data_IF_504692462962
#
_entry.id   IF_504692462962
#
_cell.length_a   1.000
_cell.length_b   1.000
_cell.length_c   1.000
_cell.angle_alpha   90.00
_cell.angle_beta   90.00
_cell.angle_gamma   90.00
#
_symmetry.space_group_name_H-M   'P 1'
#
loop_
_entity.id
_entity.type
_entity.pdbx_description
1 polymer ?
#
# COMPACT_ATOMS: atom_id res chain seq x y z
N UNK A 1 -4.74 -17.27 49.05
CA UNK A 1 -5.31 -16.78 48.11
C UNK A 1 -5.61 -15.74 47.39
N UNK A 2 -5.04 -15.83 45.78
CA UNK A 2 -5.04 -14.60 44.58
C UNK A 2 -4.64 -13.56 45.07
N UNK A 3 -3.21 -13.35 44.34
CA UNK A 3 -2.77 -12.41 44.66
C UNK A 3 -3.51 -11.78 42.65
N UNK A 4 -4.29 -10.93 43.06
CA UNK A 4 -5.48 -10.03 41.76
C UNK A 4 -5.18 -8.64 41.46
N UNK A 5 -3.95 -8.32 40.88
CA UNK A 5 -3.90 -6.94 39.80
C UNK A 5 -3.03 -7.03 38.93
N UNK A 6 -2.73 -7.58 37.82
CA UNK A 6 -1.73 -6.89 36.78
C UNK A 6 -2.55 -5.47 36.34
N UNK A 7 -2.00 -5.23 35.70
CA UNK A 7 -2.48 -4.08 34.56
C UNK A 7 -2.95 -3.06 34.94
N UNK A 8 -1.62 -2.17 35.74
CA UNK A 8 -2.59 -0.74 34.94
C UNK A 8 -1.17 0.45 34.67
N UNK A 9 -0.26 0.12 33.80
CA UNK A 9 -0.02 1.34 33.49
C UNK A 9 0.30 0.77 31.28
N UNK A 10 -0.44 1.43 30.39
CA UNK A 10 -0.21 1.64 29.39
C UNK A 10 -0.95 2.99 29.00
N UNK A 11 -0.26 3.64 29.24
CA UNK A 11 -0.35 5.29 29.12
C UNK A 11 0.68 5.81 28.49
N UNK A 12 2.58 5.33 28.57
CA UNK A 12 3.38 6.25 27.69
C UNK A 12 3.49 5.35 26.79
N UNK A 13 3.18 6.24 25.82
CA UNK A 13 3.93 5.48 24.08
C UNK A 13 3.29 6.37 22.90
N UNK A 14 2.74 7.64 23.08
CA UNK A 14 2.87 8.85 22.36
C UNK A 14 4.05 9.96 22.25
N UNK A 15 5.15 9.52 22.43
CA UNK A 15 6.07 10.31 22.90
C UNK A 15 6.37 10.32 21.40
N UNK A 16 6.52 11.73 20.83
CA UNK A 16 6.63 12.27 19.22
C UNK A 16 8.18 11.95 19.14
N UNK A 17 8.32 11.19 18.31
CA UNK A 17 9.72 10.86 17.75
C UNK A 17 9.91 11.46 16.67
N UNK A 18 9.69 13.24 17.04
CA UNK A 18 10.35 13.80 15.91
C UNK A 18 11.93 14.08 16.19
N UNK A 19 12.57 12.78 15.41
CA UNK A 19 13.96 13.16 15.32
C UNK A 19 14.81 12.67 14.07
N UNK A 20 14.54 13.84 13.53
CA UNK A 20 15.68 13.92 11.99
C UNK A 20 14.67 14.24 11.14
N UNK A 21 14.94 15.78 11.12
CA UNK A 21 14.81 16.09 9.45
C UNK A 21 15.97 15.68 8.90
N UNK A 22 15.82 14.26 8.04
CA UNK A 22 16.38 14.70 6.68
C UNK A 22 15.03 13.96 5.99
N UNK A 23 14.30 15.22 5.17
CA UNK A 23 13.04 15.20 4.23
C UNK A 23 12.61 14.03 3.77
N UNK A 24 11.67 13.86 5.15
CA UNK A 24 10.29 12.62 4.80
C UNK A 24 9.96 13.17 3.30
N UNK A 25 9.69 12.50 2.55
CA UNK A 25 9.32 12.77 1.12
C UNK A 25 7.75 12.87 0.98
N UNK A 26 7.11 13.70 0.32
CA UNK A 26 5.70 13.64 0.71
C UNK A 26 5.60 12.36 -0.43
N UNK A 27 3.87 11.64 -0.18
CA UNK A 27 3.60 10.24 -0.93
C UNK A 27 3.84 10.96 -2.54
N UNK A 28 3.08 11.86 -2.78
CA UNK A 28 3.31 12.23 -4.11
C UNK A 28 4.59 12.74 -4.04
N UNK A 29 5.28 12.94 -4.08
CA UNK A 29 7.04 12.87 -4.42
C UNK A 29 7.68 11.48 -4.14
N UNK A 30 6.86 10.61 -3.85
CA UNK A 30 7.50 9.63 -3.73
C UNK A 30 7.03 8.94 -5.10
N UNK A 31 5.80 8.83 -5.11
CA UNK A 31 5.21 8.33 -6.41
C UNK A 31 5.51 8.69 -7.36
N UNK A 32 6.18 10.17 -7.44
CA UNK A 32 6.86 11.26 -8.89
C UNK A 32 7.81 10.62 -9.10
N UNK A 33 8.84 10.75 -8.09
CA UNK A 33 10.63 10.98 -8.30
C UNK A 33 11.04 9.37 -7.71
N UNK A 34 10.54 8.65 -7.33
CA UNK A 34 11.21 7.31 -6.64
C UNK A 34 10.58 6.12 -7.38
N UNK A 35 9.30 6.54 -7.45
CA UNK A 35 8.60 4.79 -8.48
C UNK A 35 8.77 5.14 -9.62
N UNK A 36 9.03 3.70 -10.34
CA UNK A 36 9.67 3.26 -11.66
C UNK A 36 7.99 3.01 -12.07
N UNK A 37 8.69 3.40 -13.65
CA UNK A 37 7.14 2.71 -15.14
C UNK A 37 6.88 1.38 -15.03
N UNK A 38 7.81 0.81 -14.73
CA UNK A 38 7.32 -0.96 -14.48
C UNK A 38 8.16 -1.76 -13.64
N UNK A 39 7.28 -2.44 -13.09
CA UNK A 39 8.36 -4.05 -12.27
C UNK A 39 7.58 -5.38 -12.99
N UNK A 40 8.72 -5.96 -13.09
CA UNK A 40 8.24 -7.48 -13.06
C UNK A 40 8.12 -8.29 -11.56
N UNK A 41 7.69 -9.32 -11.49
CA UNK A 41 7.75 -10.03 -10.40
C UNK A 41 6.69 -10.86 -10.42
N UNK A 42 6.24 -11.37 -8.75
CA UNK A 42 5.13 -12.28 -8.70
C UNK A 42 4.38 -12.19 -7.39
N UNK A 43 3.45 -12.57 -7.68
CA UNK A 43 2.00 -12.37 -6.23
C UNK A 43 2.01 -13.59 -5.91
N UNK A 44 1.50 -14.60 -4.82
CA UNK A 44 0.74 -15.86 -4.80
C UNK A 44 -0.53 -15.67 -5.31
N UNK A 45 -1.34 -14.43 -4.84
CA UNK A 45 -2.77 -14.46 -5.06
C UNK A 45 -3.20 -13.13 -6.26
N UNK A 46 -4.62 -13.49 -6.75
CA UNK A 46 -5.26 -12.09 -7.48
C UNK A 46 -5.31 -11.29 -6.37
N UNK A 47 -5.65 -9.76 -6.67
CA UNK A 47 -6.61 -9.16 -5.73
C UNK A 47 -8.29 -9.18 -5.49
N UNK A 48 -8.37 -9.00 -4.56
CA UNK A 48 -10.10 -9.32 -4.72
C UNK A 48 -10.80 -8.79 -5.69
N UNK A 49 -10.31 -7.49 -6.02
CA UNK A 49 -11.24 -7.36 -7.66
C UNK A 49 -9.89 -8.06 -8.02
N UNK A 50 -10.00 -9.14 -9.53
CA UNK A 50 -8.91 -9.80 -9.30
C UNK A 50 -9.03 -8.94 -11.32
N UNK A 51 -9.52 -8.03 -11.39
CA UNK A 51 -9.72 -7.39 -12.38
C UNK A 51 -8.49 -6.36 -12.35
N UNK A 52 -8.30 -6.05 -11.41
CA UNK A 52 -7.07 -4.65 -10.84
C UNK A 52 -5.78 -5.25 -10.48
N UNK A 53 -5.35 -6.90 -10.30
CA UNK A 53 -4.15 -7.14 -10.30
C UNK A 53 -4.22 -8.97 -10.34
N UNK A 54 -3.86 -9.05 -11.27
CA UNK A 54 -3.63 -11.05 -11.09
C UNK A 54 -2.19 -11.51 -10.83
N UNK A 55 -2.48 -12.28 -10.13
CA UNK A 55 -1.31 -12.96 -9.27
C UNK A 55 -0.52 -13.62 -10.48
N UNK A 56 0.57 -14.61 -9.75
CA UNK A 56 1.19 -15.18 -10.46
C UNK A 56 2.62 -14.85 -10.55
N UNK A 57 3.57 -15.64 -11.07
CA UNK A 57 4.78 -15.35 -11.25
C UNK A 57 5.50 -14.70 -12.78
N UNK A 58 6.10 -13.97 -13.01
CA UNK A 58 6.43 -12.82 -14.45
C UNK A 58 5.63 -11.97 -14.67
N UNK A 59 4.67 -11.99 -13.52
CA UNK A 59 3.53 -10.91 -13.92
C UNK A 59 4.07 -9.29 -13.82
N UNK A 60 3.87 -8.53 -14.77
CA UNK A 60 4.26 -7.05 -15.08
C UNK A 60 3.35 -6.10 -14.89
N UNK A 61 3.20 -5.10 -13.63
CA UNK A 61 2.74 -3.90 -13.02
C UNK A 61 3.57 -2.87 -13.60
N UNK A 62 2.85 -2.06 -14.50
CA UNK A 62 3.61 -0.64 -15.17
C UNK A 62 2.15 0.09 -14.82
N UNK A 63 3.06 1.66 -14.39
CA UNK A 63 2.49 2.79 -14.03
C UNK A 63 2.87 3.33 -15.47
N UNK A 64 1.78 4.35 -15.28
CA UNK A 64 1.61 5.28 -15.93
C UNK A 64 1.12 6.88 -14.97
N UNK A 65 2.52 7.40 -14.56
CA UNK A 65 2.54 8.61 -13.67
C UNK A 65 1.93 9.86 -14.40
N UNK A 66 1.29 9.89 -15.65
CA UNK A 66 1.26 11.23 -16.33
C UNK A 66 -0.48 10.65 -16.47
N UNK A 67 -0.73 9.67 -16.46
CA UNK A 67 -2.43 9.38 -16.73
C UNK A 67 -3.41 9.15 -15.61
N UNK A 68 -2.34 8.86 -14.59
CA UNK A 68 -2.99 7.90 -13.17
C UNK A 68 -3.35 6.73 -13.30
N UNK A 69 -2.88 5.99 -14.26
CA UNK A 69 -3.37 4.29 -14.62
C UNK A 69 -2.26 3.25 -14.48
N UNK A 70 -2.93 2.06 -13.84
CA UNK A 70 -2.02 0.87 -13.34
C UNK A 70 -2.77 -0.02 -14.23
N UNK A 71 -1.55 -0.96 -14.83
CA UNK A 71 -1.69 -1.87 -15.62
C UNK A 71 -0.90 -3.56 -14.95
N UNK A 72 -1.45 -4.69 -14.88
CA UNK A 72 -1.07 -5.15 -14.52
C UNK A 72 -1.26 -7.12 -15.89
N UNK A 73 -0.06 -6.41 -16.97
CA UNK A 73 -0.15 -7.44 -17.97
C UNK A 73 -1.49 -7.42 -19.30
N UNK A 74 -2.39 -6.95 -18.68
CA UNK A 74 -3.41 -6.91 -19.70
C UNK A 74 -3.16 -5.48 -20.64
N UNK A 75 -4.69 -5.02 -21.68
CA UNK A 75 -4.82 -3.81 -21.65
C UNK A 75 -5.55 -3.01 -21.10
N UNK A 76 -5.65 -3.12 -19.83
CA UNK A 76 -6.70 -2.66 -19.01
C UNK A 76 -5.57 -1.62 -18.26
N UNK A 77 -5.79 -0.07 -18.46
CA UNK A 77 -5.73 1.03 -17.69
C UNK A 77 -6.71 0.90 -17.15
N UNK A 78 -6.68 1.11 -16.00
CA UNK A 78 -7.24 1.38 -14.19
C UNK A 78 -6.55 2.72 -13.53
N UNK A 79 -7.61 3.41 -13.00
CA UNK A 79 -6.96 4.75 -12.32
C UNK A 79 -6.52 4.55 -11.22
N UNK A 80 -5.80 5.23 -11.05
CA UNK A 80 -5.39 5.37 -9.07
C UNK A 80 -4.99 6.24 -9.20
N UNK A 81 -5.21 6.74 -7.62
CA UNK A 81 -4.54 7.97 -6.90
C UNK A 81 -3.68 7.78 -5.70
N UNK A 82 -2.91 8.48 -5.28
CA UNK A 82 -1.91 8.44 -4.61
C UNK A 82 -2.86 8.99 -3.44
N UNK A 83 -2.76 8.82 -2.12
CA UNK A 83 -3.79 8.95 -1.04
C UNK A 83 -2.19 9.92 -0.67
N UNK A 84 -2.90 11.49 -0.13
CA UNK A 84 -2.03 12.24 0.94
C UNK A 84 -2.65 11.34 2.75
N UNK A 85 -1.48 11.98 3.57
CA UNK A 85 -2.01 11.50 4.84
C UNK A 85 -3.12 11.75 5.33
N UNK A 86 -3.75 12.88 5.07
CA UNK A 86 -5.05 13.35 5.64
C UNK A 86 -6.11 12.54 4.91
N UNK A 87 -5.85 12.10 3.40
CA UNK A 87 -6.55 11.12 2.78
C UNK A 87 -6.73 10.06 3.41
N UNK A 88 -5.81 9.34 3.63
CA UNK A 88 -5.64 7.85 4.29
C UNK A 88 -6.17 7.90 5.68
N UNK A 89 -6.60 9.35 6.70
CA UNK A 89 -7.22 8.76 7.66
C UNK A 89 -9.09 8.61 7.43
N UNK A 90 -9.55 9.18 6.08
CA UNK A 90 -10.53 9.44 5.64
C UNK A 90 -11.51 7.84 4.84
N UNK A 91 -10.24 7.09 4.78
CA UNK A 91 -10.40 5.64 4.33
C UNK A 91 -11.28 4.76 5.00
N UNK A 92 -12.05 3.63 4.66
CA UNK A 92 -12.58 2.74 5.67
C UNK A 92 -11.55 1.77 7.14
N UNK A 93 -12.06 1.98 7.86
CA UNK A 93 -11.55 2.04 9.00
C UNK A 93 -10.82 0.35 9.32
N UNK A 94 -11.40 -0.46 8.33
CA UNK A 94 -10.90 -2.34 8.18
C UNK A 94 -9.52 -1.88 7.36
N UNK A 95 -9.23 -1.18 6.10
CA UNK A 95 -7.74 -0.91 5.43
C UNK A 95 -7.07 -0.15 6.14
N UNK A 96 -7.15 0.99 7.37
CA UNK A 96 -6.41 1.86 8.37
C UNK A 96 -6.17 0.70 8.94
N UNK A 97 -6.66 -0.32 9.54
CA UNK A 97 -6.01 -1.13 10.36
C UNK A 97 -5.28 -2.24 9.99
N UNK A 98 -4.96 -2.41 9.09
CA UNK A 98 -4.04 -3.51 7.60
C UNK A 98 -2.66 -2.62 7.50
N UNK A 99 -3.03 -1.10 7.86
CA UNK A 99 -1.60 0.22 7.41
C UNK A 99 -1.15 0.07 8.84
N UNK A 100 -1.92 0.13 10.11
CA UNK A 100 -1.19 0.10 11.06
C UNK A 100 -0.78 -1.32 11.39
N UNK A 101 -0.89 -2.80 10.65
CA UNK A 101 -0.81 -3.72 11.02
C UNK A 101 0.85 -3.97 10.44
N UNK A 102 0.90 -3.65 9.40
CA UNK A 102 2.12 -3.21 8.75
C UNK A 102 2.81 -2.59 9.14
N UNK A 103 3.00 -1.65 10.12
CA UNK A 103 3.81 -0.03 10.49
C UNK A 103 5.02 -0.92 10.30
N UNK A 104 5.83 -1.72 11.58
CA UNK A 104 6.93 -2.28 11.82
C UNK A 104 7.98 -2.70 10.22
N UNK A 105 6.96 -2.86 9.29
CA UNK A 105 7.36 -3.34 7.72
C UNK A 105 7.77 -1.87 7.30
N UNK A 106 6.80 -1.43 7.43
CA UNK A 106 6.87 0.23 7.01
C UNK A 106 7.91 1.03 7.09
N UNK A 107 8.22 0.93 8.40
CA UNK A 107 9.22 1.56 8.94
C UNK A 107 10.78 2.54 8.10
N UNK A 108 10.62 3.17 7.83
CA UNK A 108 12.29 3.33 7.47
C UNK A 108 12.39 3.77 5.60
N UNK A 109 11.16 2.77 5.19
CA UNK A 109 10.69 2.77 3.61
C UNK A 109 10.12 4.00 3.18
N UNK A 110 10.34 4.28 1.56
CA UNK A 110 9.66 4.91 0.42
C UNK A 110 8.26 4.35 0.51
N UNK A 111 7.18 4.84 1.04
CA UNK A 111 5.82 3.92 0.72
C UNK A 111 4.80 4.90 0.64
N UNK A 112 3.72 4.74 0.42
CA UNK A 112 2.74 5.37 0.34
C UNK A 112 1.00 4.10 -0.38
N UNK A 113 0.10 5.29 0.04
CA UNK A 113 -1.25 4.45 -0.47
C UNK A 113 -1.96 4.54 -1.47
N UNK A 114 -2.51 3.57 -2.31
CA UNK A 114 -3.07 3.81 -3.43
C UNK A 114 -4.89 3.81 -3.46
N UNK A 115 -5.40 4.54 -3.74
CA UNK A 115 -6.62 4.01 -4.27
C UNK A 115 -6.48 3.91 -5.85
N UNK A 116 -7.49 2.76 -6.41
CA UNK A 116 -7.80 2.24 -7.54
C UNK A 116 -9.84 1.49 -7.57
N UNK A 117 -9.81 2.58 -8.78
CA UNK A 117 -11.35 2.33 -9.46
C UNK A 117 -11.30 2.88 -10.40
N UNK A 118 -12.38 1.57 -11.33
CA UNK A 118 -12.89 1.90 -12.53
C UNK A 118 -12.91 2.65 -13.28
N UNK A 119 -13.70 3.66 -12.32
CA UNK A 119 -15.09 4.68 -12.74
C UNK A 119 -14.07 5.81 -12.71
N UNK A 120 -12.89 5.72 -12.26
CA UNK A 120 -12.30 7.05 -11.66
C UNK A 120 -12.08 7.34 -10.42
N UNK A 121 -11.35 8.61 -10.13
CA UNK A 121 -10.62 8.75 -8.47
C UNK A 121 -10.67 10.06 -8.23
N UNK A 122 -11.86 10.25 -8.48
CA UNK A 122 -11.92 11.77 -8.18
C UNK A 122 -12.53 11.84 -6.78
N UNK A 123 -12.98 10.97 -6.11
CA UNK A 123 -13.08 10.93 -4.71
C UNK A 123 -11.98 9.69 -3.79
N UNK A 124 -11.48 9.32 -3.81
CA UNK A 124 -10.48 8.13 -3.97
C UNK A 124 -10.47 7.46 -2.17
N UNK A 125 -11.32 8.16 -1.53
CA UNK A 125 -12.15 7.78 -0.01
C UNK A 125 -13.18 7.28 -0.39
N UNK A 126 -13.84 7.35 -1.31
CA UNK A 126 -14.88 6.14 -1.75
C UNK A 126 -14.79 4.86 -3.07
N UNK A 127 -13.54 4.88 -2.87
CA UNK A 127 -12.68 3.73 -4.51
C UNK A 127 -12.67 2.69 -3.67
N UNK A 128 -13.23 1.52 -5.31
CA UNK A 128 -13.25 0.45 -4.92
C UNK A 128 -12.22 -0.59 -3.97
N UNK A 129 -11.01 -0.23 -4.18
CA UNK A 129 -9.47 -1.13 -3.99
C UNK A 129 -8.68 -0.15 -3.30
N UNK A 130 -8.04 -0.48 -2.23
CA UNK A 130 -6.33 0.64 -1.76
C UNK A 130 -5.53 -0.42 -1.11
N UNK A 131 -4.38 -0.20 -1.85
CA UNK A 131 -3.17 -1.09 -1.70
C UNK A 131 -1.88 -0.14 -0.74
N UNK A 132 -1.30 -0.64 0.08
CA UNK A 132 0.59 -0.14 0.47
C UNK A 132 0.73 -0.24 -0.77
N UNK A 133 1.94 0.72 -1.19
CA UNK A 133 3.14 0.50 -1.94
C UNK A 133 4.01 0.41 -1.25
N UNK A 134 5.28 -0.30 -1.17
CA UNK A 134 6.76 -0.11 -0.73
C UNK A 134 7.54 0.22 -1.86
N UNK A 135 8.42 1.19 -1.50
CA UNK A 135 9.79 0.89 -2.43
C UNK A 135 10.71 0.94 -1.42
N UNK A 136 11.99 -0.02 -1.94
CA UNK A 136 13.32 -0.21 -1.51
C UNK A 136 13.97 -0.07 -2.64
N UNK A 137 15.54 0.17 -2.19
CA UNK A 137 16.65 0.41 -3.42
C UNK A 137 16.60 1.57 -4.04
N UNK A 138 15.89 2.39 -3.35
CA UNK A 138 15.72 4.29 -4.33
C UNK A 138 14.78 3.30 -4.93
N UNK A 139 13.65 2.79 -5.20
CA UNK A 139 13.08 2.19 -6.10
C UNK A 139 12.81 1.10 -7.12
N UNK A 140 14.05 0.29 -7.12
CA UNK A 140 14.60 -0.77 -8.06
C UNK A 140 13.60 -1.53 -7.31
N UNK A 141 13.17 -1.71 -6.44
CA UNK A 141 12.59 -2.50 -5.50
C UNK A 141 10.65 -2.32 -5.22
N UNK A 142 9.90 -3.24 -5.64
CA UNK A 142 8.65 -2.75 -4.87
C UNK A 142 7.83 -3.92 -4.55
N UNK A 143 7.13 -3.62 -3.61
CA UNK A 143 6.17 -4.35 -3.07
C UNK A 143 4.38 -3.57 -3.08
N UNK A 144 3.91 -4.41 -3.27
CA UNK A 144 2.52 -4.00 -3.24
C UNK A 144 1.38 -4.43 -2.76
N UNK A 145 0.74 -3.98 -1.36
CA UNK A 145 0.08 -4.93 -0.46
C UNK A 145 -1.46 -4.66 -0.38
N UNK A 146 -2.10 -5.41 -0.80
CA UNK A 146 -3.95 -5.42 -0.72
C UNK A 146 -3.90 -5.17 0.97
N UNK A 147 -4.93 -4.00 1.08
CA UNK A 147 -5.15 -3.49 2.44
C UNK A 147 -6.47 -4.49 2.64
N UNK A 148 -7.39 -4.73 1.89
CA UNK A 148 -8.22 -5.55 2.31
C UNK A 148 -8.00 -7.17 2.34
N UNK A 149 -8.67 -7.65 3.73
CA UNK A 149 -8.56 -9.03 4.73
C UNK A 149 -9.63 -9.53 4.41
N UNK A 150 -9.31 -11.08 4.97
CA UNK A 150 -10.23 -12.06 5.44
C UNK A 150 -11.64 -12.22 4.00
N UNK A 151 -11.11 -12.50 3.23
CA UNK A 151 -11.85 -12.41 2.01
C UNK A 151 -11.39 -14.12 1.23
N UNK A 152 -10.50 -14.43 1.41
CA UNK A 152 -10.00 -15.80 1.14
C UNK A 152 -9.54 -16.47 2.34
N UNK A 153 -9.15 -18.27 1.94
CA UNK A 153 -8.69 -18.95 3.37
C UNK A 153 -7.59 -18.36 3.32
N UNK A 154 -7.22 -18.93 4.70
CA UNK A 154 -5.91 -18.51 5.74
C UNK A 154 -5.48 -17.26 5.72
N UNK A 155 -6.58 -16.26 5.11
CA UNK A 155 -6.62 -15.12 5.28
C UNK A 155 -5.87 -14.64 3.96
N UNK A 156 -5.22 -15.11 3.10
CA UNK A 156 -4.39 -14.98 1.99
C UNK A 156 -4.74 -13.43 1.14
N UNK A 157 -4.26 -12.88 0.40
CA UNK A 157 -4.28 -11.46 -0.11
C UNK A 157 -3.25 -11.17 -1.19
N UNK A 158 -3.29 -10.42 -2.04
CA UNK A 158 -2.19 -9.63 -3.06
C UNK A 158 -1.34 -9.21 -2.51
N UNK A 159 0.10 -9.86 -2.68
CA UNK A 159 0.78 -9.40 -2.13
C UNK A 159 2.06 -9.37 -2.85
N UNK A 160 2.75 -8.82 -4.24
CA UNK A 160 3.24 -8.57 -5.20
C UNK A 160 4.44 -7.78 -4.72
N UNK A 161 5.60 -8.51 -5.79
CA UNK A 161 6.90 -8.19 -5.04
C UNK A 161 7.98 -8.50 -6.40
N UNK A 162 8.22 -7.43 -6.79
CA UNK A 162 8.37 -7.24 -7.96
C UNK A 162 9.92 -6.25 -8.20
N UNK A 163 10.76 -6.16 -9.22
CA UNK A 163 11.84 -5.30 -9.34
C UNK A 163 11.79 -3.99 -11.00
N UNK A 164 12.22 -3.30 -11.09
CA UNK A 164 12.41 -2.54 -11.89
C UNK A 164 13.35 -3.41 -12.87
N UNK A 165 13.30 -2.72 -13.91
CA UNK A 165 14.33 -3.59 -15.15
C UNK A 165 15.41 -2.43 -15.18
#
# INVERSE_FOLDING_TARGET
MKANHFLRIVLVGLALIILGACGQKSPDSIAKNVLKDSYTGSSPEDSYESSVFTGGAGSTVKFDKENRTISNGDDRDIKYSVLSEEQVKTIPAAFRGTIVSLESQLKGKDTFTIAVDYRGVDKPEEAEAYYQVVLTEGGKKIRIIELRRGYKEDNAFYDFNGKAD
#
